data_IF_809313235103
#
_entry.id   IF_809313235103
#
_cell.length_a   1.000
_cell.length_b   1.000
_cell.length_c   1.000
_cell.angle_alpha   90.00
_cell.angle_beta   90.00
_cell.angle_gamma   90.00
#
_symmetry.space_group_name_H-M   'P 1'
#
loop_
_entity.id
_entity.type
_entity.pdbx_description
1 polymer ?
#
# COMPACT_ATOMS: atom_id res chain seq x y z
N UNK A 1 -7.78 -7.65 -3.17
CA UNK A 1 -8.86 -8.37 -3.83
C UNK A 1 -9.03 -9.27 -2.85
N UNK A 2 -10.31 -9.88 -2.09
CA UNK A 2 -10.58 -10.73 -1.90
C UNK A 2 -10.16 -12.64 -2.62
N UNK A 3 -10.36 -13.25 -1.46
CA UNK A 3 -10.69 -14.63 -2.79
C UNK A 3 -12.46 -14.44 -3.29
N UNK A 4 -12.65 -14.90 -4.37
CA UNK A 4 -13.65 -15.13 -5.64
C UNK A 4 -14.62 -16.22 -4.82
N UNK A 5 -13.68 -17.46 -4.75
CA UNK A 5 -14.08 -18.74 -3.94
C UNK A 5 -14.77 -18.23 -2.56
N UNK A 6 -13.82 -17.72 -1.69
CA UNK A 6 -14.73 -17.04 0.11
C UNK A 6 -15.65 -16.47 -0.49
N UNK A 7 -16.03 -15.48 -1.47
CA UNK A 7 -17.09 -14.47 -1.42
C UNK A 7 -18.42 -15.20 -1.72
N UNK A 8 -17.84 -16.18 -2.80
CA UNK A 8 -18.83 -17.07 -3.49
C UNK A 8 -19.32 -18.07 -1.57
N UNK A 9 -18.62 -18.81 -1.06
CA UNK A 9 -18.89 -19.70 -0.04
C UNK A 9 -19.36 -19.16 1.18
N UNK A 10 -18.91 -17.82 1.35
CA UNK A 10 -19.32 -16.99 2.39
C UNK A 10 -20.20 -14.70 2.41
N UNK A 11 -21.20 -15.10 1.69
CA UNK A 11 -21.30 -14.24 0.90
C UNK A 11 -21.68 -12.62 2.44
N UNK A 12 -22.18 -13.46 3.19
CA UNK A 12 -23.19 -12.92 4.40
C UNK A 12 -21.78 -12.38 4.89
N UNK A 13 -20.55 -12.79 5.44
CA UNK A 13 -19.70 -12.79 6.06
C UNK A 13 -18.84 -11.35 5.63
N UNK A 14 -18.97 -11.62 4.10
CA UNK A 14 -18.28 -10.46 3.28
C UNK A 14 -19.33 -9.03 3.30
N UNK A 15 -20.56 -9.05 3.01
CA UNK A 15 -21.13 -8.26 4.09
C UNK A 15 -21.50 -7.60 5.05
N UNK A 16 -20.87 -8.32 5.82
CA UNK A 16 -21.10 -8.19 7.67
C UNK A 16 -19.51 -7.15 7.81
N UNK A 17 -18.57 -7.67 6.90
CA UNK A 17 -17.18 -7.47 7.10
C UNK A 17 -17.28 -5.59 6.18
N UNK A 18 -18.03 -5.70 5.42
CA UNK A 18 -18.22 -3.91 4.54
C UNK A 18 -19.11 -3.10 5.54
N UNK A 19 -20.40 -3.76 6.50
CA UNK A 19 -20.73 -3.01 7.27
C UNK A 19 -19.83 -2.20 8.54
N UNK A 20 -18.86 -3.90 9.26
CA UNK A 20 -18.00 -3.08 9.86
C UNK A 20 -16.89 -1.94 9.53
N UNK A 21 -16.59 -2.12 8.33
CA UNK A 21 -16.19 -0.68 7.56
C UNK A 21 -16.79 0.34 7.42
N UNK A 22 -18.08 0.08 7.85
CA UNK A 22 -18.94 1.44 7.44
C UNK A 22 -19.06 2.04 6.35
N UNK A 23 -19.34 0.83 5.32
CA UNK A 23 -18.72 0.98 3.46
C UNK A 23 -20.21 0.55 2.90
N UNK A 24 -21.64 0.85 3.19
CA UNK A 24 -22.79 -0.17 3.04
C UNK A 24 -22.84 0.60 1.61
N UNK A 25 -22.64 1.12 1.07
CA UNK A 25 -22.54 1.58 -0.41
C UNK A 25 -22.25 0.53 -0.84
N UNK A 26 -20.84 -0.42 -1.12
CA UNK A 26 -20.49 -1.43 -1.11
C UNK A 26 -21.31 -2.95 -1.53
N UNK A 27 -22.54 -2.66 -0.30
CA UNK A 27 -23.59 -3.91 -0.46
C UNK A 27 -23.63 -4.51 -1.62
N UNK A 28 -24.55 -4.18 -2.68
CA UNK A 28 -24.51 -4.54 -3.54
C UNK A 28 -23.56 -5.24 -4.79
N UNK A 29 -22.38 -4.95 -4.31
CA UNK A 29 -21.05 -5.45 -5.22
C UNK A 29 -21.04 -7.01 -4.71
N UNK A 30 -21.44 -7.34 -3.90
CA UNK A 30 -21.36 -8.81 -3.32
C UNK A 30 -22.49 -9.61 -4.29
N UNK A 31 -23.43 -9.13 -4.34
CA UNK A 31 -24.61 -9.83 -5.24
C UNK A 31 -24.47 -9.76 -6.43
N UNK A 32 -23.83 -8.82 -7.14
CA UNK A 32 -23.76 -8.32 -8.59
C UNK A 32 -22.57 -9.30 -9.00
N UNK A 33 -20.99 -9.37 -7.88
CA UNK A 33 -19.76 -10.42 -8.36
C UNK A 33 -20.78 -11.83 -8.31
N UNK A 34 -21.14 -12.19 -7.26
CA UNK A 34 -22.56 -13.68 -7.01
C UNK A 34 -22.75 -13.70 -8.58
N UNK A 35 -23.92 -13.10 -9.07
CA UNK A 35 -24.19 -13.15 -10.09
C UNK A 35 -24.01 -12.71 -11.81
N UNK A 36 -22.49 -12.34 -12.15
CA UNK A 36 -21.80 -12.05 -12.92
C UNK A 36 -20.69 -13.05 -12.96
N UNK A 37 -20.83 -13.61 -11.42
CA UNK A 37 -19.61 -15.09 -11.79
C UNK A 37 -20.05 -16.07 -12.21
N UNK A 38 -21.61 -16.18 -11.46
CA UNK A 38 -22.48 -17.23 -12.44
C UNK A 38 -22.91 -17.02 -13.87
N UNK A 39 -23.29 -15.92 -14.70
CA UNK A 39 -23.00 -16.16 -15.85
C UNK A 39 -22.07 -15.95 -16.58
N UNK A 40 -21.08 -16.12 -15.91
CA UNK A 40 -19.68 -16.13 -16.65
C UNK A 40 -19.22 -17.65 -17.13
N UNK A 41 -19.74 -18.53 -15.71
CA UNK A 41 -19.52 -20.11 -16.06
C UNK A 41 -20.52 -20.59 -16.57
N UNK A 42 -21.65 -20.02 -16.57
CA UNK A 42 -22.59 -20.15 -17.43
C UNK A 42 -22.23 -20.50 -19.21
N UNK A 43 -21.58 -19.43 -19.45
CA UNK A 43 -20.96 -18.77 -20.26
C UNK A 43 -20.27 -19.81 -21.35
N UNK A 44 -19.14 -19.73 -20.09
CA UNK A 44 -17.99 -20.93 -20.06
C UNK A 44 -18.43 -22.54 -20.94
N UNK A 45 -19.14 -22.59 -19.38
CA UNK A 45 -19.89 -24.17 -19.89
C UNK A 45 -20.35 -24.44 -20.98
N UNK A 46 -21.37 -23.55 -21.76
CA UNK A 46 -21.81 -24.09 -22.99
C UNK A 46 -20.86 -23.12 -23.88
N UNK A 47 -19.88 -22.71 -24.01
CA UNK A 47 -18.91 -22.47 -24.86
C UNK A 47 -17.70 -23.56 -25.08
N UNK A 48 -17.31 -24.64 -23.70
CA UNK A 48 -16.56 -25.70 -23.63
C UNK A 48 -17.67 -27.03 -24.29
N UNK A 49 -18.83 -26.72 -24.12
CA UNK A 49 -20.02 -28.21 -24.21
C UNK A 49 -19.88 -27.84 -26.08
N UNK A 50 -19.96 -26.78 -26.79
CA UNK A 50 -19.98 -26.38 -27.64
C UNK A 50 -19.01 -26.79 -28.77
N UNK A 51 -17.60 -26.37 -27.74
CA UNK A 51 -16.89 -26.55 -28.59
C UNK A 51 -16.47 -28.37 -29.05
N UNK A 52 -16.44 -28.96 -28.06
CA UNK A 52 -16.49 -30.96 -27.73
C UNK A 52 -17.43 -30.98 -28.80
N UNK A 53 -18.63 -30.78 -28.94
CA UNK A 53 -19.43 -31.15 -29.65
C UNK A 53 -19.15 -30.36 -30.98
N UNK A 54 -18.59 -29.45 -31.61
CA UNK A 54 -18.12 -29.22 -32.62
C UNK A 54 -17.18 -29.65 -33.21
N UNK A 55 -16.27 -30.45 -32.07
CA UNK A 55 -15.01 -31.43 -32.78
C UNK A 55 -15.32 -32.64 -32.87
N UNK A 56 -16.61 -33.56 -32.45
CA UNK A 56 -17.30 -34.89 -32.65
C UNK A 56 -17.91 -34.51 -33.86
N UNK A 57 -18.61 -33.39 -33.98
CA UNK A 57 -19.67 -33.63 -35.59
C UNK A 57 -18.65 -33.02 -36.86
N UNK A 58 -17.37 -32.49 -36.39
CA UNK A 58 -17.10 -32.01 -37.51
C UNK A 58 -15.86 -33.38 -38.00
N UNK A 59 -15.77 -34.69 -37.18
CA UNK A 59 -14.70 -35.72 -37.94
C UNK A 59 -16.00 -36.44 -38.65
N UNK A 60 -17.30 -36.60 -38.64
CA UNK A 60 -18.49 -36.90 -39.09
C UNK A 60 -17.99 -36.68 -40.70
N UNK A 61 -17.86 -35.47 -40.85
CA UNK A 61 -17.93 -34.65 -42.32
C UNK A 61 -17.18 -35.67 -43.12
N UNK A 62 -15.98 -35.79 -42.73
CA UNK A 62 -14.73 -36.53 -43.58
C UNK A 62 -15.48 -37.89 -43.95
N UNK A 63 -16.25 -38.44 -42.86
CA UNK A 63 -16.77 -40.14 -42.93
C UNK A 63 -17.89 -39.96 -44.03
N UNK A 64 -18.50 -39.31 -43.91
CA UNK A 64 -19.88 -39.21 -44.93
C UNK A 64 -19.52 -38.62 -46.11
N UNK A 65 -18.62 -37.95 -46.02
CA UNK A 65 -18.17 -37.25 -47.56
C UNK A 65 -17.28 -38.50 -48.27
N UNK A 66 -16.51 -39.46 -47.38
CA UNK A 66 -16.22 -40.53 -48.56
C UNK A 66 -17.25 -41.65 -48.23
N UNK A 67 -18.50 -41.55 -47.74
CA UNK A 67 -19.16 -42.74 -48.24
C UNK A 67 -20.03 -41.98 -49.34
N UNK A 68 -20.28 -41.10 -49.87
CA UNK A 68 -20.69 -40.33 -51.09
C UNK A 68 -22.20 -39.94 -50.43
N UNK A 69 -22.10 -39.79 -49.21
CA UNK A 69 -23.95 -39.12 -48.47
C UNK A 69 -23.23 -37.71 -48.66
N UNK A 70 -23.57 -36.97 -49.20
CA UNK A 70 -23.38 -35.24 -49.23
C UNK A 70 -24.31 -34.15 -49.07
N UNK A 71 -25.72 -34.79 -48.98
CA UNK A 71 -26.48 -34.49 -48.38
C UNK A 71 -26.61 -34.12 -46.98
N UNK A 72 -26.66 -35.59 -46.01
CA UNK A 72 -26.04 -35.77 -44.60
C UNK A 72 -24.28 -34.35 -44.45
N UNK A 73 -23.72 -35.05 -45.58
CA UNK A 73 -22.07 -33.87 -45.15
C UNK A 73 -22.69 -32.24 -44.92
N UNK A 74 -23.82 -31.68 -45.92
CA UNK A 74 -24.24 -30.27 -45.97
C UNK A 74 -25.01 -30.22 -44.54
N UNK A 75 -25.48 -31.17 -44.28
CA UNK A 75 -26.37 -30.73 -43.20
C UNK A 75 -25.18 -30.19 -42.12
N UNK A 76 -24.78 -31.69 -41.58
CA UNK A 76 -23.19 -31.64 -40.30
C UNK A 76 -22.33 -30.60 -40.78
N UNK A 77 -21.93 -29.78 -42.02
CA UNK A 77 -21.43 -28.47 -42.05
C UNK A 77 -22.17 -27.54 -41.63
N UNK A 78 -23.75 -27.03 -42.11
CA UNK A 78 -24.55 -26.05 -41.18
C UNK A 78 -24.39 -26.45 -39.96
N UNK A 79 -24.56 -27.53 -39.23
CA UNK A 79 -24.52 -27.68 -37.86
C UNK A 79 -22.98 -27.12 -37.18
N UNK A 80 -21.87 -27.22 -37.62
CA UNK A 80 -20.97 -26.98 -37.10
C UNK A 80 -20.68 -25.06 -37.39
N UNK A 81 -21.56 -24.43 -38.73
CA UNK A 81 -21.45 -23.14 -38.80
C UNK A 81 -22.25 -22.52 -37.69
N UNK A 82 -23.62 -23.11 -37.63
CA UNK A 82 -24.41 -22.85 -36.33
C UNK A 82 -23.77 -22.44 -34.97
N UNK A 83 -22.92 -23.87 -34.66
CA UNK A 83 -22.45 -23.66 -33.29
C UNK A 83 -20.71 -22.61 -33.07
N UNK A 84 -20.52 -22.52 -34.48
CA UNK A 84 -19.32 -21.30 -34.73
C UNK A 84 -19.57 -20.01 -34.65
N UNK A 85 -20.80 -20.15 -34.71
CA UNK A 85 -21.41 -18.41 -34.64
C UNK A 85 -22.11 -18.45 -33.11
N UNK A 86 -22.19 -19.38 -32.54
CA UNK A 86 -22.78 -19.18 -31.48
C UNK A 86 -21.13 -19.08 -30.14
N UNK A 87 -20.87 -19.92 -30.80
CA UNK A 87 -19.31 -19.38 -30.03
C UNK A 87 -18.54 -18.04 -30.47
N UNK A 88 -18.47 -17.66 -31.00
CA UNK A 88 -18.36 -16.44 -31.69
C UNK A 88 -19.18 -14.60 -30.93
N UNK A 89 -20.69 -15.24 -30.38
CA UNK A 89 -21.52 -14.57 -29.16
C UNK A 89 -20.93 -14.84 -27.99
N UNK A 90 -20.57 -15.67 -27.88
CA UNK A 90 -20.31 -16.34 -26.31
C UNK A 90 -19.06 -15.87 -25.86
N UNK A 91 -17.61 -15.90 -26.77
CA UNK A 91 -16.61 -15.47 -26.14
C UNK A 91 -16.74 -14.18 -25.66
N UNK A 92 -17.29 -12.58 -26.10
CA UNK A 92 -17.13 -11.43 -25.52
C UNK A 92 -18.15 -11.69 -24.73
N UNK A 93 -18.98 -11.64 -24.19
CA UNK A 93 -20.16 -12.02 -23.21
C UNK A 93 -19.22 -12.56 -22.34
N UNK A 94 -18.67 -13.57 -22.34
CA UNK A 94 -17.81 -14.56 -20.90
C UNK A 94 -16.59 -13.60 -20.70
N UNK A 95 -15.92 -12.64 -21.69
CA UNK A 95 -15.24 -11.77 -21.34
C UNK A 95 -15.55 -10.58 -20.92
N UNK A 96 -17.27 -9.76 -20.99
CA UNK A 96 -17.49 -9.15 -20.20
C UNK A 96 -17.81 -9.35 -18.62
N UNK A 97 -18.70 -10.72 -18.50
CA UNK A 97 -19.26 -10.93 -17.33
C UNK A 97 -17.91 -10.86 -16.45
N UNK A 98 -16.31 -11.59 -17.02
CA UNK A 98 -15.53 -11.73 -16.12
C UNK A 98 -14.43 -10.45 -15.74
N UNK A 99 -14.55 -9.22 -16.80
CA UNK A 99 -14.23 -7.98 -16.66
C UNK A 99 -14.95 -7.06 -15.78
N UNK A 100 -16.61 -7.50 -15.51
CA UNK A 100 -17.39 -6.80 -14.53
C UNK A 100 -17.21 -7.44 -12.95
N UNK A 101 -16.61 -8.98 -12.90
CA UNK A 101 -16.82 -9.65 -11.80
C UNK A 101 -15.06 -9.03 -11.50
N UNK A 102 -13.80 -9.00 -12.30
CA UNK A 102 -12.75 -8.54 -11.50
C UNK A 102 -13.31 -6.42 -11.04
N UNK A 103 -13.84 -5.81 -11.79
CA UNK A 103 -14.16 -4.68 -11.59
C UNK A 103 -14.83 -4.59 -10.34
N UNK A 104 -15.84 -5.09 -10.07
CA UNK A 104 -16.30 -5.02 -8.73
C UNK A 104 -15.50 -5.89 -7.55
N UNK A 105 -15.01 -6.74 -7.66
CA UNK A 105 -14.17 -7.58 -6.78
C UNK A 105 -12.78 -6.52 -6.28
N UNK A 106 -12.69 -5.41 -6.92
CA UNK A 106 -11.90 -4.66 -6.95
C UNK A 106 -11.86 -3.55 -6.13
N UNK A 107 -13.58 -3.10 -6.03
CA UNK A 107 -14.23 -2.24 -5.03
C UNK A 107 -14.02 -2.86 -3.82
N UNK A 108 -14.71 -4.62 -3.68
CA UNK A 108 -14.85 -5.08 -2.59
C UNK A 108 -13.50 -4.68 -1.26
N UNK A 109 -13.82 -4.32 -0.45
CA UNK A 109 -12.40 -4.61 0.92
C UNK A 109 -12.23 -5.72 1.27
N UNK A 110 -11.05 -5.84 1.68
CA UNK A 110 -10.28 -6.94 2.45
C UNK A 110 -11.24 -7.08 3.87
N UNK A 111 -11.16 -8.39 4.23
CA UNK A 111 -11.50 -8.91 5.42
C UNK A 111 -10.33 -8.53 6.37
N UNK A 112 -11.22 -7.77 7.74
CA UNK A 112 -10.42 -7.28 8.51
C UNK A 112 -9.91 -8.12 9.83
N UNK A 113 -8.69 -8.24 10.31
CA UNK A 113 -8.46 -9.21 11.25
C UNK A 113 -9.68 -8.87 12.59
N UNK A 114 -9.87 -10.29 13.01
CA UNK A 114 -10.48 -9.87 14.39
C UNK A 114 -10.55 -9.68 15.59
N UNK A 115 -9.87 -9.30 15.74
CA UNK A 115 -9.06 -8.13 16.87
C UNK A 115 -8.69 -6.76 15.96
N UNK A 116 -9.39 -6.30 15.00
CA UNK A 116 -9.37 -4.95 14.84
C UNK A 116 -10.57 -4.24 15.34
N UNK A 117 -10.17 -2.71 16.33
CA UNK A 117 -11.50 -2.03 16.75
C UNK A 117 -12.44 -2.02 15.90
N UNK A 118 -13.98 -1.98 16.43
CA UNK A 118 -14.70 -1.67 15.51
C UNK A 118 -15.19 0.07 15.84
N UNK A 119 -14.96 0.67 14.64
CA UNK A 119 -15.12 2.71 14.53
C UNK A 119 -15.41 2.96 13.45
N UNK A 120 -16.14 4.18 13.30
CA UNK A 120 -16.34 4.76 11.89
C UNK A 120 -15.06 5.54 11.43
N UNK A 121 -14.66 6.27 12.10
CA UNK A 121 -13.25 6.77 11.76
C UNK A 121 -12.28 6.88 12.98
N UNK A 122 -11.07 7.64 12.56
CA UNK A 122 -9.91 7.81 13.15
C UNK A 122 -10.22 8.01 14.61
N UNK A 123 -11.54 8.63 14.98
CA UNK A 123 -11.37 8.73 16.83
C UNK A 123 -11.86 8.05 17.25
N UNK A 124 -11.99 6.92 17.14
CA UNK A 124 -12.07 5.44 17.64
C UNK A 124 -10.83 4.35 17.47
N UNK A 125 -9.91 5.17 16.87
CA UNK A 125 -8.69 4.36 17.06
C UNK A 125 -7.88 4.32 18.52
N UNK A 126 -7.71 2.59 19.07
CA UNK A 126 -7.46 2.48 20.28
C UNK A 126 -5.80 2.31 20.57
N UNK A 127 -5.61 3.45 21.41
CA UNK A 127 -3.98 3.46 21.89
C UNK A 127 -4.29 2.06 22.72
N UNK A 128 -2.62 1.75 22.28
CA UNK A 128 -1.75 0.05 22.16
C UNK A 128 -1.11 0.26 23.58
N UNK A 129 0.40 1.46 23.79
CA UNK A 129 1.36 1.25 23.81
C UNK A 129 1.74 2.75 24.15
N UNK A 130 2.27 3.46 25.02
CA UNK A 130 3.20 4.39 25.09
C UNK A 130 4.76 3.91 25.24
N UNK A 131 5.89 4.54 24.67
CA UNK A 131 6.96 4.34 24.67
C UNK A 131 7.77 5.71 25.31
N UNK A 132 8.59 5.68 26.36
CA UNK A 132 9.32 7.11 26.89
C UNK A 132 8.17 7.68 27.02
N UNK A 133 8.25 8.90 27.95
CA UNK A 133 7.81 9.72 29.00
C UNK A 133 7.97 11.07 27.98
N UNK A 134 6.40 11.80 28.13
CA UNK A 134 6.18 13.00 27.19
C UNK A 134 6.56 13.71 27.79
N UNK A 135 7.45 14.52 27.36
CA UNK A 135 8.19 15.40 28.69
C UNK A 135 7.64 17.13 27.96
N UNK A 136 6.90 18.08 28.41
CA UNK A 136 6.73 19.24 28.02
C UNK A 136 7.55 20.11 29.22
N UNK A 137 8.72 20.88 28.13
CA UNK A 137 9.71 21.97 29.19
C UNK A 137 9.44 23.02 29.43
N UNK A 138 9.82 23.72 30.22
CA UNK A 138 9.71 25.24 31.35
C UNK A 138 9.51 25.99 30.23
N UNK A 139 9.76 26.23 28.46
CA UNK A 139 9.54 27.36 27.51
C UNK A 139 9.27 26.96 26.96
N UNK A 140 8.92 27.88 25.96
CA UNK A 140 7.72 28.32 24.88
C UNK A 140 8.91 27.39 23.52
N UNK A 141 7.92 26.30 22.93
CA UNK A 141 8.65 25.81 21.68
C UNK A 141 7.80 26.21 20.79
N UNK A 142 8.88 26.85 19.65
CA UNK A 142 8.58 28.19 18.56
C UNK A 142 7.15 26.23 17.35
N UNK A 143 7.10 27.04 16.18
CA UNK A 143 6.65 25.94 15.53
C UNK A 143 7.82 25.72 14.46
N UNK A 144 7.74 24.53 14.06
CA UNK A 144 8.97 24.38 13.76
C UNK A 144 9.26 24.70 12.43
N UNK A 145 8.31 25.42 11.51
CA UNK A 145 9.68 26.27 10.27
C UNK A 145 10.00 27.21 11.09
N UNK A 146 9.61 28.28 12.20
CA UNK A 146 10.11 28.97 12.78
C UNK A 146 11.41 28.88 13.65
N UNK A 147 11.74 27.49 14.39
CA UNK A 147 12.99 26.38 14.46
C UNK A 147 14.10 26.35 13.41
N UNK A 148 13.27 25.91 12.28
CA UNK A 148 14.23 25.94 10.83
C UNK A 148 14.44 26.98 10.41
N UNK A 149 14.18 28.57 10.60
CA UNK A 149 14.50 29.46 9.80
C UNK A 149 15.73 29.65 10.51
N UNK A 150 15.64 29.74 12.16
CA UNK A 150 16.95 30.28 13.16
C UNK A 150 18.50 29.59 12.74
N UNK A 151 18.14 28.60 12.19
CA UNK A 151 18.89 28.17 11.30
C UNK A 151 19.74 28.19 9.92
N UNK A 152 19.19 29.31 9.13
CA UNK A 152 18.55 29.47 7.58
C UNK A 152 18.38 28.24 6.74
N UNK A 153 17.17 27.04 7.66
CA UNK A 153 17.57 25.68 7.26
C UNK A 153 16.21 25.48 6.44
N UNK A 154 15.29 26.52 5.97
CA UNK A 154 13.94 26.80 5.43
C UNK A 154 13.80 27.54 4.87
N UNK A 155 13.16 27.49 3.15
CA UNK A 155 13.07 28.65 2.50
C UNK A 155 11.86 28.39 1.80
N UNK A 156 10.26 28.46 2.42
CA UNK A 156 9.24 27.97 2.12
C UNK A 156 8.88 29.05 0.51
N UNK A 157 8.79 30.65 0.56
CA UNK A 157 8.87 31.59 -0.56
C UNK A 157 9.61 30.87 -1.56
N UNK A 158 10.74 30.44 -1.47
CA UNK A 158 11.41 30.54 -2.60
C UNK A 158 10.80 28.77 -3.14
N UNK A 159 10.23 28.09 -2.42
CA UNK A 159 9.66 26.89 -3.12
C UNK A 159 8.50 27.18 -3.67
N UNK A 160 7.35 28.35 -2.62
CA UNK A 160 6.28 28.66 -3.93
C UNK A 160 6.20 29.31 -4.92
N UNK A 161 7.25 29.93 -5.33
CA UNK A 161 7.83 30.63 -6.59
C UNK A 161 7.91 29.41 -7.58
N UNK A 162 8.50 27.90 -7.40
CA UNK A 162 9.44 27.32 -7.53
C UNK A 162 8.16 26.50 -8.42
N UNK A 163 7.37 25.91 -7.38
CA UNK A 163 6.34 24.56 -7.53
C UNK A 163 5.51 24.66 -6.75
N UNK A 164 4.98 25.81 -6.35
CA UNK A 164 3.58 26.09 -5.53
C UNK A 164 3.88 25.91 -3.91
N UNK A 165 2.19 25.74 -3.30
CA UNK A 165 2.26 25.59 -2.16
C UNK A 165 2.54 24.33 -1.62
N UNK A 166 3.48 23.64 -0.26
CA UNK A 166 3.48 22.38 -0.09
C UNK A 166 4.55 21.67 -0.83
N UNK A 167 5.39 22.09 -1.29
CA UNK A 167 6.94 22.18 -1.37
C UNK A 167 7.71 22.91 -0.68
N UNK A 168 9.21 22.50 -0.66
CA UNK A 168 10.02 23.22 0.44
C UNK A 168 11.41 23.26 0.05
N UNK A 169 12.02 24.04 0.39
CA UNK A 169 14.13 23.87 -0.06
C UNK A 169 14.35 23.73 1.46
N UNK A 170 15.01 22.81 2.29
CA UNK A 170 15.92 22.68 3.34
C UNK A 170 17.53 23.08 2.65
N UNK A 171 17.88 23.61 3.71
CA UNK A 171 19.61 23.97 3.34
C UNK A 171 20.31 24.19 5.15
N UNK A 172 21.67 24.18 4.82
CA UNK A 172 22.52 24.24 5.94
C UNK A 172 22.27 22.88 6.42
N UNK A 173 22.20 23.13 8.14
CA UNK A 173 22.52 22.18 9.04
C UNK A 173 20.86 21.07 9.13
N UNK A 174 19.73 21.74 9.14
CA UNK A 174 18.36 21.18 8.55
C UNK A 174 18.45 20.26 7.38
N UNK A 175 19.29 20.51 6.20
CA UNK A 175 19.01 19.98 5.06
C UNK A 175 20.29 18.13 5.53
N UNK A 176 21.13 18.32 6.43
CA UNK A 176 21.70 17.98 6.62
C UNK A 176 21.00 16.95 7.38
N UNK A 177 20.60 16.98 8.57
CA UNK A 177 20.11 16.45 9.89
C UNK A 177 18.98 15.46 9.13
N UNK A 178 18.26 16.36 7.94
CA UNK A 178 17.13 15.95 7.08
C UNK A 178 17.70 14.38 5.89
N UNK A 179 19.49 14.26 6.03
CA UNK A 179 20.05 13.28 5.29
C UNK A 179 20.79 12.15 6.36
N UNK A 180 21.06 12.53 7.44
CA UNK A 180 21.35 11.84 8.43
C UNK A 180 20.44 10.84 9.17
N UNK A 181 19.21 11.63 8.94
CA UNK A 181 17.93 10.65 9.28
C UNK A 181 17.84 9.82 8.14
N UNK A 182 17.81 10.21 7.11
CA UNK A 182 17.75 9.00 6.08
C UNK A 182 18.39 7.66 6.00
N UNK A 183 19.94 8.06 6.34
CA UNK A 183 20.72 7.39 5.92
C UNK A 183 20.83 6.51 7.89
N UNK A 184 20.71 7.25 8.65
CA UNK A 184 20.59 5.99 10.01
C UNK A 184 19.34 5.40 9.74
N UNK A 185 17.86 5.75 9.22
CA UNK A 185 17.25 4.89 9.03
C UNK A 185 17.43 3.47 8.49
N UNK A 186 18.51 3.79 7.50
CA UNK A 186 18.74 2.91 6.42
C UNK A 186 19.54 2.03 6.86
N UNK A 187 20.29 2.11 7.40
CA UNK A 187 21.68 1.07 8.12
C UNK A 187 20.79 0.59 9.04
N UNK A 188 20.07 0.80 10.39
CA UNK A 188 19.14 0.55 11.08
C UNK A 188 18.70 -0.64 10.29
N UNK A 189 18.02 -0.98 9.15
CA UNK A 189 17.48 -1.56 8.70
C UNK A 189 17.90 -2.54 8.06
N UNK A 190 19.15 -2.48 7.72
CA UNK A 190 20.03 -3.26 7.24
C UNK A 190 20.54 -4.03 8.87
N UNK A 191 20.81 -3.43 9.69
CA UNK A 191 21.57 -4.15 11.03
C UNK A 191 19.95 -5.14 10.88
N UNK A 192 18.97 -4.80 11.05
CA UNK A 192 17.99 -5.89 11.37
C UNK A 192 17.59 -6.91 10.64
N UNK A 193 18.65 -7.05 9.02
CA UNK A 193 18.39 -8.15 8.28
C UNK A 193 17.71 -7.60 7.39
N UNK A 194 17.26 -6.79 6.98
CA UNK A 194 16.63 -6.26 6.02
C UNK A 194 17.92 -5.51 4.54
N UNK A 195 17.27 -6.15 3.34
CA UNK A 195 18.32 -5.74 2.37
C UNK A 195 17.53 -4.75 1.80
N UNK A 196 18.36 -3.75 1.37
CA UNK A 196 18.22 -2.39 0.86
C UNK A 196 18.24 -2.28 -0.64
N UNK A 197 17.61 -1.84 -0.82
CA UNK A 197 17.32 -1.30 -2.58
C UNK A 197 16.68 -0.32 -3.03
N UNK A 198 17.46 -0.22 -4.04
CA UNK A 198 16.57 1.32 -4.46
C UNK A 198 15.68 0.87 -5.72
N UNK A 199 14.20 1.29 -5.86
CA UNK A 199 13.44 1.11 -6.87
C UNK A 199 13.29 1.95 -7.78
N UNK A 200 12.40 1.64 -8.96
CA UNK A 200 12.14 2.63 -9.62
C UNK A 200 10.79 3.55 -9.34
N UNK A 201 10.94 4.71 -9.57
CA UNK A 201 10.56 5.81 -8.78
C UNK A 201 9.38 6.17 -9.65
N UNK A 202 8.86 5.36 -10.65
CA UNK A 202 7.88 5.61 -11.75
C UNK A 202 7.48 4.23 -12.16
N UNK A 203 6.02 3.78 -11.54
CA UNK A 203 5.29 2.58 -11.80
C UNK A 203 4.14 2.84 -12.87
N UNK A 204 3.71 1.41 -13.51
CA UNK A 204 2.61 1.13 -14.69
C UNK A 204 1.55 1.34 -13.55
N UNK A 205 0.37 1.43 -14.50
CA UNK A 205 -1.13 1.54 -13.89
C UNK A 205 -1.15 0.55 -13.72
N UNK A 206 -0.64 -1.33 -14.31
CA UNK A 206 -0.99 -2.42 -13.34
C UNK A 206 -0.71 -2.26 -12.05
N UNK A 207 0.43 -1.83 -11.87
CA UNK A 207 1.31 -1.27 -10.73
C UNK A 207 0.87 -1.25 -9.47
N UNK A 208 -0.48 0.13 -9.79
CA UNK A 208 -0.51 1.21 -9.48
C UNK A 208 -2.08 0.54 -8.82
N UNK A 209 -2.55 0.13 -9.70
CA UNK A 209 -3.88 -1.28 -9.00
C UNK A 209 -3.87 -2.09 -8.83
N UNK A 210 -2.41 -2.93 -8.54
CA UNK A 210 -2.01 -4.09 -8.09
C UNK A 210 -2.19 -3.79 -6.20
N UNK A 211 -1.70 -2.26 -5.89
CA UNK A 211 -1.03 -1.74 -4.69
C UNK A 211 -2.08 -1.36 -3.80
N UNK A 212 -3.17 -0.41 -3.99
CA UNK A 212 -4.22 0.41 -3.94
C UNK A 212 -5.52 0.39 -3.99
N UNK A 213 -6.20 0.91 -4.13
CA UNK A 213 -7.86 1.31 -4.50
C UNK A 213 -7.49 2.21 -5.30
N UNK A 214 -8.56 2.33 -5.52
CA UNK A 214 -8.90 3.40 -6.84
C UNK A 214 -9.63 4.70 -6.58
N UNK A 215 -9.25 4.84 -5.65
CA UNK A 215 -10.12 6.17 -4.72
C UNK A 215 -8.58 6.57 -4.42
N UNK A 216 -7.72 5.65 -3.40
CA UNK A 216 -6.87 6.53 -2.99
C UNK A 216 -5.75 6.67 -4.08
N UNK A 217 -5.60 5.64 -5.64
CA UNK A 217 -4.90 6.17 -6.52
C UNK A 217 -5.79 7.65 -7.52
N UNK A 218 -6.77 7.91 -7.33
CA UNK A 218 -7.20 9.67 -7.80
C UNK A 218 -6.65 10.51 -6.72
N UNK A 219 -6.98 9.91 -5.43
CA UNK A 219 -6.45 11.16 -4.40
C UNK A 219 -5.09 11.32 -4.25
N UNK A 220 -3.99 10.64 -4.68
CA UNK A 220 -2.79 10.13 -3.89
C UNK A 220 -1.72 10.32 -5.52
N UNK A 221 -1.88 9.93 -6.31
CA UNK A 221 -1.05 9.77 -7.37
C UNK A 221 -0.72 10.85 -8.74
N UNK A 222 0.35 11.06 -8.97
CA UNK A 222 0.60 11.86 -9.90
C UNK A 222 0.88 11.16 -11.50
N UNK A 223 0.42 11.17 -12.57
CA UNK A 223 -0.06 10.58 -13.35
C UNK A 223 0.99 11.20 -14.80
N UNK A 224 2.47 10.75 -15.57
CA UNK A 224 2.66 11.52 -16.52
C UNK A 224 2.21 11.87 -17.77
N UNK A 225 2.08 12.92 -18.54
CA UNK A 225 1.27 13.07 -19.75
C UNK A 225 1.67 12.13 -20.39
N UNK A 226 1.12 11.37 -21.21
CA UNK A 226 1.24 10.87 -22.84
C UNK A 226 1.98 9.63 -22.46
N UNK A 227 2.02 9.18 -20.90
CA UNK A 227 2.83 8.02 -20.89
C UNK A 227 1.64 6.96 -19.75
N UNK A 228 1.89 5.42 -19.90
CA UNK A 228 1.38 4.89 -18.49
C UNK A 228 2.62 4.80 -17.26
N UNK A 229 2.57 5.66 -16.81
CA UNK A 229 3.55 5.85 -15.90
C UNK A 229 2.71 6.88 -14.78
N UNK A 230 3.03 6.66 -13.53
CA UNK A 230 2.61 7.74 -12.24
C UNK A 230 4.09 7.22 -11.38
N UNK A 231 4.14 8.33 -10.98
CA UNK A 231 5.07 9.14 -9.64
C UNK A 231 4.44 8.38 -8.56
N UNK A 232 5.47 7.57 -7.76
CA UNK A 232 5.05 7.01 -6.43
C UNK A 232 4.49 7.67 -5.45
N UNK A 233 3.66 7.10 -4.93
CA UNK A 233 3.34 7.82 -3.59
C UNK A 233 4.32 7.24 -2.22
N UNK A 234 4.79 6.00 -2.25
CA UNK A 234 5.66 5.39 -1.07
C UNK A 234 6.29 4.42 -2.58
N UNK A 235 7.81 3.74 -1.56
CA UNK A 235 8.33 2.87 -2.25
C UNK A 235 8.05 1.21 -2.01
N UNK A 236 6.79 1.31 -1.21
CA UNK A 236 6.30 0.25 -1.24
C UNK A 236 5.62 -0.15 -2.65
N UNK A 237 4.84 0.72 -3.03
CA UNK A 237 4.40 0.26 -4.48
C UNK A 237 5.38 -0.15 -5.50
N UNK A 238 6.67 0.55 -5.77
CA UNK A 238 7.51 0.15 -6.48
C UNK A 238 8.42 -1.89 -6.07
N UNK A 239 8.42 -1.68 -4.62
CA UNK A 239 8.74 -2.64 -4.33
C UNK A 239 7.98 -3.79 -3.95
N UNK A 240 6.65 -3.69 -4.29
CA UNK A 240 5.99 -4.91 -4.02
C UNK A 240 5.61 -5.32 -5.80
N UNK A 241 5.50 -4.18 -6.43
CA UNK A 241 5.72 -4.23 -7.90
C UNK A 241 6.66 -5.23 -8.82
N UNK A 242 7.67 -5.36 -7.61
CA UNK A 242 9.21 -6.15 -8.03
C UNK A 242 8.71 -7.70 -8.43
N UNK A 243 7.12 -8.09 -7.67
CA UNK A 243 6.88 -9.39 -7.58
C UNK A 243 6.03 -9.49 -8.74
N UNK A 244 5.64 -8.61 -9.51
CA UNK A 244 4.42 -8.71 -9.86
C UNK A 244 4.79 -9.95 -11.15
N UNK A 245 3.44 -10.82 -11.31
CA UNK A 245 3.18 -12.07 -12.02
C UNK A 245 3.98 -13.25 -11.86
N UNK A 246 4.78 -13.02 -10.81
CA UNK A 246 5.79 -14.21 -10.31
C UNK A 246 5.39 -15.31 -10.03
N UNK A 247 6.09 -16.45 -9.81
CA UNK A 247 5.92 -17.74 -8.58
C UNK A 247 7.25 -18.40 -7.82
N UNK A 248 7.15 -17.51 -6.55
CA UNK A 248 8.55 -17.72 -6.14
C UNK A 248 8.87 -19.24 -5.44
N UNK A 249 9.95 -19.49 -5.07
CA UNK A 249 10.58 -20.49 -3.90
C UNK A 249 9.65 -20.45 -2.71
N UNK A 250 9.45 -21.17 -2.05
CA UNK A 250 8.99 -20.90 -0.56
C UNK A 250 10.09 -20.96 0.24
N UNK A 251 11.37 -21.61 -0.38
CA UNK A 251 12.06 -21.65 0.77
C UNK A 251 13.07 -20.36 0.54
N UNK A 252 12.64 -19.37 -0.10
CA UNK A 252 13.22 -17.85 -0.28
C UNK A 252 12.61 -16.54 0.72
N UNK A 253 11.36 -16.94 0.86
CA UNK A 253 10.42 -16.45 2.07
C UNK A 253 10.95 -16.76 3.52
N UNK A 254 11.10 -15.36 4.11
CA UNK A 254 10.45 -14.40 4.25
C UNK A 254 11.66 -13.67 3.01
N UNK A 255 10.88 -12.48 1.81
CA UNK A 255 11.64 -11.17 1.80
C UNK A 255 11.25 -10.58 2.51
N UNK A 256 12.50 -9.22 3.07
CA UNK A 256 12.70 -8.58 3.75
C UNK A 256 12.77 -7.47 3.17
N UNK A 257 12.69 -6.26 2.20
CA UNK A 257 13.01 -5.13 1.68
C UNK A 257 13.07 -3.87 2.46
N UNK A 258 14.06 -3.25 2.05
CA UNK A 258 13.97 -1.64 2.81
C UNK A 258 14.57 -0.46 1.86
N UNK A 259 13.97 0.56 1.79
CA UNK A 259 13.81 1.27 0.36
C UNK A 259 14.00 3.02 0.81
N UNK A 260 14.74 3.71 0.69
CA UNK A 260 14.77 4.96 0.35
C UNK A 260 14.09 5.58 -0.84
N UNK A 261 13.63 6.25 -0.86
CA UNK A 261 12.83 7.11 -2.27
C UNK A 261 11.91 8.38 -1.90
N UNK A 262 11.92 9.12 -2.87
CA UNK A 262 10.95 10.26 -2.74
C UNK A 262 9.91 9.86 -2.80
N UNK A 263 8.59 10.73 -2.58
CA UNK A 263 7.56 10.37 -2.56
C UNK A 263 6.46 11.50 -2.94
N UNK A 264 5.66 11.54 -3.87
CA UNK A 264 5.01 11.95 -4.85
C UNK A 264 3.40 11.94 -4.40
N UNK A 265 2.47 13.02 -3.82
CA UNK A 265 1.04 12.90 -3.10
C UNK A 265 0.44 14.19 -3.55
N UNK A 266 -0.70 13.88 -4.77
CA UNK A 266 -1.45 15.47 -4.65
C UNK A 266 -2.01 15.85 -3.18
N UNK A 267 -2.43 14.83 -2.31
CA UNK A 267 -2.97 15.50 -1.28
C UNK A 267 -4.25 15.91 -1.25
N UNK A 268 -5.17 15.47 -2.31
CA UNK A 268 -6.24 16.19 -2.60
C UNK A 268 -7.95 15.32 -1.55
N UNK A 269 -7.94 16.50 -1.39
CA UNK A 269 -8.92 16.62 -0.20
C UNK A 269 -8.36 16.23 1.07
N UNK A 270 -7.23 16.40 0.96
CA UNK A 270 -6.71 16.56 2.95
C UNK A 270 -7.24 17.81 3.74
N UNK A 271 -7.77 18.17 4.34
CA UNK A 271 -7.79 19.35 5.04
C UNK A 271 -7.48 19.28 6.43
N UNK A 272 -6.69 19.90 7.10
CA UNK A 272 -6.30 20.23 8.59
C UNK A 272 -5.55 21.13 9.21
N UNK A 273 -5.23 21.07 10.10
CA UNK A 273 -4.63 22.03 11.44
C UNK A 273 -3.15 23.14 10.83
N UNK A 274 -2.59 21.95 10.44
CA UNK A 274 -0.95 22.52 9.98
C UNK A 274 -1.13 22.68 8.27
N UNK A 275 -1.57 23.22 7.84
CA UNK A 275 -1.60 23.53 6.17
C UNK A 275 0.03 23.89 6.08
N UNK A 276 0.47 25.04 7.27
CA UNK A 276 2.03 25.87 6.75
C UNK A 276 3.02 24.50 7.31
N UNK A 277 4.16 24.75 6.90
CA UNK A 277 5.35 23.91 6.96
C UNK A 277 5.24 22.78 5.90
N UNK A 278 6.00 21.75 7.12
CA UNK A 278 6.29 20.12 6.23
C UNK A 278 5.54 19.51 6.90
N UNK A 279 4.31 19.60 7.67
CA UNK A 279 3.44 18.16 8.19
C UNK A 279 2.64 17.88 6.86
N UNK A 280 2.18 18.42 5.91
CA UNK A 280 1.63 17.83 4.64
C UNK A 280 2.26 18.60 3.56
N UNK A 281 2.74 17.69 2.93
CA UNK A 281 3.39 18.52 1.65
C UNK A 281 3.44 17.53 0.13
N UNK A 282 3.80 17.75 -0.68
CA UNK A 282 3.44 17.15 -2.31
C UNK A 282 4.65 16.05 -2.57
N UNK A 283 6.02 16.75 -1.73
CA UNK A 283 6.84 16.11 -2.27
C UNK A 283 7.36 15.85 -0.65
N UNK A 284 8.22 14.56 -0.91
CA UNK A 284 8.89 14.09 0.59
C UNK A 284 9.92 12.85 0.54
N UNK A 285 10.87 12.60 1.13
CA UNK A 285 11.29 11.07 1.22
C UNK A 285 10.79 10.12 2.36
N UNK A 286 11.16 9.57 1.90
CA UNK A 286 10.79 8.23 3.12
C UNK A 286 11.80 7.17 3.14
N UNK A 287 12.49 6.62 4.12
CA UNK A 287 12.51 4.92 4.01
C UNK A 287 11.23 4.53 4.38
N UNK A 288 10.97 3.13 3.97
CA UNK A 288 10.50 2.23 3.61
C UNK A 288 10.53 0.98 4.18
N UNK A 289 10.10 -0.13 4.55
CA UNK A 289 10.10 -1.36 4.70
C UNK A 289 9.10 -1.96 4.43
N UNK A 290 9.32 -2.97 3.56
CA UNK A 290 7.80 -4.33 3.25
C UNK A 290 8.52 -5.38 3.23
N UNK A 291 7.89 -6.48 4.12
CA UNK A 291 7.62 -8.13 3.94
C UNK A 291 6.93 -8.71 2.83
N UNK A 292 7.43 -9.70 2.27
CA UNK A 292 6.39 -10.96 1.95
C UNK A 292 6.76 -12.13 2.38
N UNK A 293 6.05 -12.39 2.97
CA UNK A 293 6.17 -13.85 3.75
C UNK A 293 4.63 -14.74 3.92
N UNK A 294 4.94 -16.16 4.09
CA UNK A 294 3.83 -16.78 4.12
C UNK A 294 2.89 -16.46 5.21
N UNK A 295 1.51 -16.67 4.43
CA UNK A 295 -0.03 -16.24 5.48
C UNK A 295 0.43 -16.22 6.59
N UNK A 296 0.90 -17.66 7.61
CA UNK A 296 1.01 -17.95 8.93
C UNK A 296 2.15 -16.80 9.24
N UNK A 297 3.07 -16.64 9.13
CA UNK A 297 3.94 -15.62 9.41
C UNK A 297 3.90 -14.06 9.36
N UNK A 298 2.67 -14.05 8.70
CA UNK A 298 2.74 -12.78 8.75
C UNK A 298 2.00 -11.61 10.16
N UNK A 299 1.55 -12.24 11.03
CA UNK A 299 1.18 -11.42 11.75
C UNK A 299 2.88 -11.09 12.96
N UNK A 300 3.78 -11.95 13.21
CA UNK A 300 4.42 -12.25 13.46
C UNK A 300 5.46 -10.96 13.01
N UNK A 301 5.40 -11.12 11.40
CA UNK A 301 6.04 -10.06 11.43
C UNK A 301 5.28 -8.52 11.00
N UNK A 302 4.42 -8.46 11.23
CA UNK A 302 3.66 -6.99 11.82
C UNK A 302 4.10 -6.49 12.88
N UNK A 303 3.63 -7.27 13.79
CA UNK A 303 4.30 -6.93 15.39
C UNK A 303 6.01 -6.47 15.43
N UNK A 304 6.73 -7.43 14.40
CA UNK A 304 8.05 -6.85 14.52
C UNK A 304 8.02 -5.13 13.26
N UNK A 305 7.47 -5.08 12.96
CA UNK A 305 7.76 -4.15 12.09
C UNK A 305 7.46 -2.71 12.56
N UNK A 306 6.03 -3.24 13.61
CA UNK A 306 5.63 -1.60 13.70
C UNK A 306 6.97 -1.31 15.38
N UNK A 307 7.48 -2.26 15.96
CA UNK A 307 8.05 -2.07 16.83
C UNK A 307 9.87 -1.29 16.36
N UNK A 308 10.05 -1.97 14.80
CA UNK A 308 11.55 -1.09 14.37
C UNK A 308 11.17 -0.23 14.21
N UNK A 309 10.11 0.84 13.97
CA UNK A 309 10.08 2.37 14.13
C UNK A 309 10.09 2.83 14.92
N UNK A 310 9.03 2.28 16.48
CA UNK A 310 9.08 2.72 17.73
C UNK A 310 10.83 3.00 18.43
N UNK A 311 11.61 1.54 18.27
CA UNK A 311 12.69 1.65 18.66
C UNK A 311 13.68 2.42 17.85
N UNK A 312 13.80 2.73 16.45
CA UNK A 312 14.43 3.78 15.75
C UNK A 312 14.22 5.24 16.72
N UNK A 313 12.61 5.36 16.86
CA UNK A 313 12.61 6.97 17.04
C UNK A 313 12.36 7.00 18.85
N UNK A 314 12.60 5.99 19.31
CA UNK A 314 13.42 6.15 20.55
C UNK A 314 14.92 6.21 20.86
N UNK A 315 15.77 5.72 20.13
CA UNK A 315 17.10 5.95 19.58
C UNK A 315 17.45 7.09 19.40
N UNK A 316 16.94 8.36 19.03
CA UNK A 316 16.24 9.50 18.93
C UNK A 316 15.96 10.56 19.60
N UNK A 317 15.74 9.82 20.74
CA UNK A 317 15.07 10.13 22.44
C UNK A 317 13.85 11.02 21.88
N UNK A 318 12.72 10.52 21.21
CA UNK A 318 11.60 11.30 21.36
C UNK A 318 10.25 10.03 20.94
N UNK A 319 9.62 10.61 21.96
CA UNK A 319 8.66 9.83 22.49
C UNK A 319 7.85 9.36 21.83
N UNK A 320 7.26 8.39 21.80
CA UNK A 320 6.39 7.68 20.45
C UNK A 320 4.84 6.86 21.54
N UNK A 321 3.94 6.75 20.86
CA UNK A 321 2.86 5.84 21.27
C UNK A 321 2.15 4.87 20.04
N UNK A 322 1.84 4.09 20.00
CA UNK A 322 0.95 2.84 19.00
C UNK A 322 -0.25 2.97 19.25
N UNK A 323 -1.43 2.70 18.03
CA UNK A 323 -2.78 3.42 17.76
C UNK A 323 -3.01 2.16 16.80
N UNK A 324 -3.70 1.32 17.61
CA UNK A 324 -4.44 0.19 16.53
C UNK A 324 -5.55 0.88 15.89
N UNK A 325 -5.46 0.73 14.79
CA UNK A 325 -6.18 1.67 13.78
C UNK A 325 -7.70 0.80 13.62
N UNK A 326 -8.91 1.49 13.44
CA UNK A 326 -10.29 1.09 13.78
C UNK A 326 -10.56 0.87 12.08
N UNK A 327 -11.75 -0.16 11.97
CA UNK A 327 -12.46 -0.66 10.93
C UNK A 327 -12.94 0.10 10.01
N UNK A 328 -13.31 1.58 10.51
CA UNK A 328 -13.46 2.68 9.23
C UNK A 328 -12.45 3.30 8.91
N UNK A 329 -11.46 2.96 9.62
CA UNK A 329 -9.78 4.16 9.37
C UNK A 329 -9.22 3.37 8.15
N UNK A 330 -9.17 1.83 8.29
CA UNK A 330 -8.33 1.00 7.40
C UNK A 330 -9.01 1.34 6.04
N UNK A 331 -7.89 1.32 5.24
CA UNK A 331 -7.80 1.38 3.81
C UNK A 331 -8.86 0.06 3.06
N UNK A 332 -9.39 0.11 1.65
CA UNK A 332 -9.53 -1.46 1.32
C UNK A 332 -8.89 -2.74 1.17
N UNK A 333 -7.82 -2.09 0.91
CA UNK A 333 -6.41 -3.27 1.37
C UNK A 333 -5.97 -3.81 2.22
N UNK A 334 -6.40 -3.09 3.30
CA UNK A 334 -5.81 -3.66 4.96
C UNK A 334 -6.56 -4.21 5.85
N UNK A 335 -5.72 -5.55 6.17
CA UNK A 335 -6.16 -6.78 7.41
C UNK A 335 -6.21 -6.06 8.84
N UNK A 336 -5.53 -5.26 8.78
CA UNK A 336 -5.19 -4.32 9.91
C UNK A 336 -3.74 -3.24 9.77
N UNK A 337 -3.69 -2.47 10.86
CA UNK A 337 -3.28 -1.44 10.80
C UNK A 337 -2.64 -0.88 12.33
N UNK A 338 -1.35 -0.49 12.59
CA UNK A 338 -0.97 -0.02 13.99
C UNK A 338 -0.32 1.32 13.33
N UNK A 339 -0.89 2.19 13.85
CA UNK A 339 -0.06 3.73 13.69
C UNK A 339 0.56 3.89 14.79
N UNK A 340 2.30 4.61 14.20
CA UNK A 340 3.24 5.36 15.20
C UNK A 340 2.98 6.43 15.24
N UNK A 341 2.57 7.33 16.42
CA UNK A 341 2.71 8.96 16.78
C UNK A 341 3.72 9.21 17.30
N UNK A 342 4.66 10.24 17.14
CA UNK A 342 5.37 11.16 17.75
C UNK A 342 5.04 12.03 18.97
N UNK A 343 5.54 12.19 20.24
CA UNK A 343 5.05 13.26 20.86
C UNK A 343 5.24 14.74 20.25
N UNK A 344 4.38 15.61 20.76
CA UNK A 344 4.55 16.67 20.03
C UNK A 344 4.51 17.70 21.55
N UNK A 345 5.66 18.05 21.93
CA UNK A 345 5.57 18.45 23.52
C UNK A 345 4.87 20.46 23.11
N UNK A 346 5.26 20.82 21.75
CA UNK A 346 4.44 22.06 21.35
C UNK A 346 2.96 22.22 21.67
N UNK A 347 2.33 21.06 20.74
CA UNK A 347 1.24 21.05 20.59
C UNK A 347 0.41 19.92 22.23
N UNK A 348 1.23 19.37 23.32
CA UNK A 348 0.96 18.52 23.61
C UNK A 348 0.82 17.19 23.59
N UNK A 349 0.00 16.67 22.25
CA UNK A 349 -0.36 15.97 21.70
C UNK A 349 0.69 14.98 21.03
N UNK A 350 -0.06 13.32 20.43
CA UNK A 350 0.72 13.04 19.62
C UNK A 350 0.33 13.52 18.25
N UNK A 351 0.98 13.15 17.22
CA UNK A 351 1.29 12.85 15.67
C UNK A 351 1.04 11.78 15.09
N UNK A 352 0.66 11.35 14.04
CA UNK A 352 1.34 10.09 12.82
C UNK A 352 2.45 10.37 12.23
N UNK A 353 3.54 9.72 12.77
CA UNK A 353 4.83 9.65 12.04
C UNK A 353 5.32 8.37 11.24
N UNK A 354 3.99 7.19 11.71
CA UNK A 354 4.16 6.30 10.79
C UNK A 354 3.20 5.19 10.34
N UNK A 355 3.13 4.33 9.70
CA UNK A 355 1.92 3.39 9.83
C UNK A 355 2.54 1.78 9.22
N UNK A 356 2.10 1.27 9.77
CA UNK A 356 2.46 -0.26 9.67
C UNK A 356 1.31 -0.92 9.72
N UNK A 357 1.34 -1.94 8.20
CA UNK A 357 0.37 -2.58 7.54
C UNK A 357 0.51 -3.74 7.29
N UNK A 358 -0.85 -4.66 7.55
CA UNK A 358 -1.15 -5.53 7.14
C UNK A 358 -2.10 -6.11 5.68
N UNK A 359 -1.64 -6.34 4.69
CA UNK A 359 -2.44 -6.21 3.75
C UNK A 359 -2.97 -7.97 3.43
N UNK A 360 -2.67 -8.24 3.97
CA UNK A 360 -2.97 -9.95 3.89
C UNK A 360 -2.10 -10.40 2.61
N UNK A 361 -3.29 -11.28 1.65
CA UNK A 361 -3.50 -11.60 -0.06
C UNK A 361 -3.53 -10.46 -0.83
N UNK A 362 -4.11 -9.53 -0.36
CA UNK A 362 -5.13 -8.42 -1.27
C UNK A 362 -4.13 -8.15 -2.55
N UNK A 363 -2.41 -7.45 -2.34
CA UNK A 363 -2.13 -7.57 -3.45
C UNK A 363 -1.62 -8.43 -4.07
N UNK A 364 -1.45 -9.31 -3.58
CA UNK A 364 -0.66 -10.42 -4.15
C UNK A 364 -1.56 -11.16 -5.16
N UNK A 365 -2.92 -11.23 -4.44
CA UNK A 365 -3.56 -11.61 -5.55
C UNK A 365 -3.94 -10.47 -7.01
N UNK A 366 -4.36 -9.22 -6.92
CA UNK A 366 -4.15 -8.19 -7.78
C UNK A 366 -2.60 -8.39 -9.03
N UNK A 367 -1.58 -8.60 -8.18
CA UNK A 367 -0.27 -8.58 -8.55
C UNK A 367 -0.20 -10.11 -9.20
N UNK A 368 -1.10 -10.89 -8.93
CA UNK A 368 0.08 -12.29 -9.32
C UNK A 368 0.83 -12.93 -8.46
N UNK A 369 1.04 -12.38 -7.71
CA UNK A 369 2.29 -13.23 -6.53
C UNK A 369 2.23 -14.37 -5.98
N UNK A 370 2.50 -15.70 -6.61
CA UNK A 370 2.04 -16.68 -6.04
C UNK A 370 3.72 -17.45 -5.31
N UNK A 371 3.58 -18.68 -4.72
CA UNK A 371 4.73 -19.27 -4.38
C UNK A 371 4.13 -20.68 -4.12
N UNK A 372 4.97 -21.22 -5.16
CA UNK A 372 4.95 -22.62 -4.58
C UNK A 372 5.53 -23.40 -3.62
N UNK A 373 4.83 -24.07 -2.78
CA UNK A 373 5.15 -25.12 -1.68
C UNK A 373 5.57 -26.12 -2.17
N UNK A 374 6.28 -26.56 -0.70
CA UNK A 374 7.31 -28.06 -1.07
C UNK A 374 6.14 -29.18 -1.35
N UNK A 375 4.81 -29.46 -0.63
CA UNK A 375 3.82 -29.75 -1.75
C UNK A 375 3.60 -29.74 -3.30
N UNK A 376 3.88 -28.80 -3.59
CA UNK A 376 4.14 -28.55 -5.08
C UNK A 376 2.70 -27.73 -5.65
N UNK A 377 1.98 -27.35 -4.39
CA UNK A 377 0.52 -26.44 -4.81
C UNK A 377 1.44 -25.20 -4.62
N UNK A 378 0.22 -24.11 -5.05
CA UNK A 378 0.47 -22.71 -5.51
C UNK A 378 -0.25 -21.89 -4.28
N UNK A 379 0.44 -21.24 -3.96
CA UNK A 379 -0.66 -20.22 -2.93
C UNK A 379 0.01 -18.77 -3.19
N UNK A 380 -1.08 -17.65 -2.59
CA UNK A 380 -0.58 -16.40 -2.52
C UNK A 380 0.07 -15.57 -1.28
N UNK A 381 1.07 -15.21 -0.89
CA UNK A 381 1.67 -14.76 -0.23
C UNK A 381 1.24 -13.54 -0.01
N UNK A 382 1.65 -13.46 1.68
CA UNK A 382 0.98 -12.24 2.82
C UNK A 382 1.92 -10.93 1.99
N UNK A 383 1.29 -9.89 2.29
CA UNK A 383 2.55 -8.68 2.03
C UNK A 383 1.92 -7.44 3.07
N UNK A 384 3.35 -7.03 3.63
CA UNK A 384 3.07 -6.07 4.84
C UNK A 384 4.30 -4.74 4.20
N UNK A 385 3.56 -3.37 4.51
CA UNK A 385 4.92 -2.43 4.67
C UNK A 385 4.59 -1.47 6.54
N UNK A 386 5.75 -0.83 6.47
CA UNK A 386 5.72 0.38 7.26
C UNK A 386 6.52 1.18 7.09
N UNK A 387 6.58 2.19 7.27
CA UNK A 387 7.27 3.30 7.25
C UNK A 387 8.41 3.02 8.49
N UNK A 388 9.57 2.99 8.11
CA UNK A 388 10.77 3.42 9.34
C UNK A 388 11.25 4.80 9.53
N UNK A 389 11.21 5.79 8.67
CA UNK A 389 10.80 7.36 8.91
C UNK A 389 10.67 8.13 7.67
N UNK A 390 10.18 9.03 7.80
CA UNK A 390 9.20 10.19 6.65
C UNK A 390 9.77 11.14 7.44
N UNK A 391 11.49 11.98 6.71
CA UNK A 391 11.89 13.03 7.23
C UNK A 391 11.43 14.21 7.81
N UNK A 392 9.99 14.58 6.56
CA UNK A 392 9.48 15.65 7.09
C UNK A 392 8.68 15.89 8.69
N UNK A 393 8.00 14.86 8.96
CA UNK A 393 7.31 14.90 10.24
C UNK A 393 8.38 14.25 11.16
N UNK A 394 9.24 13.37 10.99
CA UNK A 394 10.44 13.28 11.45
C UNK A 394 10.83 14.56 12.20
N UNK A 395 11.60 15.54 11.10
CA UNK A 395 12.00 16.55 11.38
C UNK A 395 11.06 17.20 12.77
N UNK A 396 9.91 17.63 12.78
CA UNK A 396 8.82 18.23 13.66
C UNK A 396 9.30 18.03 14.95
N UNK A 397 9.30 16.53 14.95
CA UNK A 397 9.24 15.56 16.17
C UNK A 397 11.15 15.69 16.93
N UNK A 398 11.24 15.56 16.09
CA UNK A 398 13.17 15.54 16.40
C UNK A 398 13.16 16.99 17.05
N UNK A 399 13.16 18.26 16.19
CA UNK A 399 13.38 19.49 16.55
C UNK A 399 12.13 19.84 17.76
N UNK A 400 11.48 19.73 17.96
CA UNK A 400 10.75 19.75 19.00
C UNK A 400 11.08 19.14 20.09
N UNK A 401 11.35 17.95 20.23
CA UNK A 401 11.78 17.33 21.34
C UNK A 401 13.30 16.97 22.34
N UNK A 402 14.02 17.82 21.00
CA UNK A 402 15.78 17.65 21.33
C UNK A 402 15.90 19.09 21.79
N UNK A 403 14.89 20.21 21.26
CA UNK A 403 15.13 22.06 21.49
C UNK A 403 15.56 21.79 22.85
N UNK A 404 16.52 22.97 22.79
CA UNK A 404 16.98 23.88 24.50
C UNK A 404 16.81 25.07 24.48
N UNK A 405 16.57 25.79 25.35
CA UNK A 405 15.56 27.23 25.74
C UNK A 405 16.82 27.85 24.88
N UNK A 406 18.25 27.97 24.80
CA UNK A 406 19.20 28.38 24.29
C UNK A 406 18.87 28.57 22.82
N UNK A 407 18.04 27.86 22.23
CA UNK A 407 17.50 27.68 20.11
C UNK A 407 18.38 26.89 20.05
N UNK A 408 18.85 26.22 20.19
CA UNK A 408 20.51 25.01 19.69
C UNK A 408 19.63 23.73 20.37
N UNK A 409 20.04 22.46 19.32
CA UNK A 409 19.16 21.49 19.13
C UNK A 409 20.02 20.38 19.48
N UNK A 410 19.71 19.43 20.35
CA UNK A 410 20.55 18.18 20.58
C UNK A 410 20.70 16.96 19.42
N UNK A 411 21.90 16.28 19.36
CA UNK A 411 21.83 15.18 18.15
C UNK A 411 22.28 14.07 19.29
N UNK A 412 21.38 13.06 19.39
CA UNK A 412 21.37 12.23 19.70
C UNK A 412 22.54 11.04 19.51
N UNK A 413 23.14 10.36 20.51
CA UNK A 413 24.39 9.47 20.06
C UNK A 413 24.10 8.34 18.88
N UNK A 414 23.11 7.98 18.67
CA UNK A 414 22.63 7.15 17.16
C UNK A 414 22.96 7.84 16.31
N UNK A 415 22.44 9.31 16.17
CA UNK A 415 22.81 10.21 14.99
C UNK A 415 24.00 10.75 14.80
N UNK A 416 24.79 11.04 15.35
CA UNK A 416 26.13 11.63 15.43
C UNK A 416 26.80 11.52 14.17
N UNK A 417 27.02 9.86 14.19
CA UNK A 417 28.03 9.84 13.17
C UNK A 417 27.68 10.31 12.29
N UNK A 418 26.08 10.09 11.35
CA UNK A 418 25.94 10.82 10.33
C UNK A 418 26.03 12.52 9.88
N UNK A 419 26.22 13.06 11.25
CA UNK A 419 26.51 14.40 11.48
C UNK A 419 28.06 14.44 11.69
N UNK A 420 28.58 14.20 11.05
CA UNK A 420 30.15 14.20 11.67
C UNK A 420 30.58 14.66 12.48
N UNK A 421 29.94 13.88 13.72
CA UNK A 421 30.55 13.98 15.10
C UNK A 421 29.75 14.62 15.84
N UNK A 422 28.79 16.13 15.53
CA UNK A 422 28.24 17.14 16.00
C UNK A 422 27.13 16.34 17.12
N UNK A 423 27.77 17.04 18.06
CA UNK A 423 26.86 16.74 19.62
C UNK A 423 25.23 17.71 19.48
N UNK A 424 25.60 18.80 19.23
CA UNK A 424 24.78 20.18 19.15
C UNK A 424 24.57 21.42 18.27
N UNK A 425 23.33 20.87 17.22
CA UNK A 425 23.42 22.42 16.25
C UNK A 425 23.14 23.69 17.28
N UNK A 426 23.40 24.61 16.32
CA UNK A 426 23.55 26.08 17.03
C UNK A 426 22.99 26.69 15.98
N UNK A 427 21.70 27.45 16.80
CA UNK A 427 21.08 28.38 15.73
C UNK A 427 22.03 29.46 15.11
N UNK A 428 21.49 30.11 14.25
CA UNK A 428 22.41 31.00 13.66
C UNK A 428 21.59 32.57 13.90
N UNK A 429 20.44 32.74 14.49
CA UNK A 429 19.62 34.10 14.92
C UNK A 429 19.29 33.58 16.01
#
# INVERSE_FOLDING_TARGET
>A
MIDLKFLRENPDLVKENIKKKFQDHKLPLVDEVIEYDKKAREAQQEADDLRAKKNQVSKQIGALMAQGKKEEAEAVKAEVAQISKRLTELEPLEKEYQDKVLEDMMKIPNIIDPSVPIGKDDTFNVENEKFGEPVVPDFEIPYHTDIMERFDGIDLDAAGKVAGNGFYYLMGDIARLHSAMTAYARDFMIGKGFTYCIPPFMIRSNVVTGVMSFEEMDAMMYKIEGEDLYLIGTSEHSMIGKFIDTINDESKLPYTLTSYSPCFRKEKGAHGIEERGVYRIHQFEKQEMIVVCKPQDSKEWYEKMWKYTVELFRSLDVPVRTLECCSGDLADLKVKSCDVEAWSPRQKKYFEVGSCSNLGDAQARRLKIRVKGEDGKKYFVHTLNNTVVAPPRMLIAFLENNLNADGSVNIPKALQPYMGGTEKLIPKH
#
